data_IF_388598415205
#
_entry.id   IF_388598415205
#
_cell.length_a   1.000
_cell.length_b   1.000
_cell.length_c   1.000
_cell.angle_alpha   90.00
_cell.angle_beta   90.00
_cell.angle_gamma   90.00
#
_symmetry.space_group_name_H-M   'P 1'
#
loop_
_entity.id
_entity.type
_entity.pdbx_description
1 polymer ?
#
# COMPACT_ATOMS: atom_id res chain seq x y z
N UNK A 1 4.78 -6.39 15.04
CA UNK A 1 5.43 -5.38 14.33
C UNK A 1 6.04 -5.41 13.28
N UNK A 2 6.30 -5.30 12.37
CA UNK A 2 6.66 -4.73 10.99
C UNK A 2 8.25 -4.27 10.95
N UNK A 3 8.71 -5.13 10.12
CA UNK A 3 10.44 -4.78 9.87
C UNK A 3 11.07 -4.90 8.08
N UNK A 4 11.24 -3.64 8.38
CA UNK A 4 11.79 -3.42 6.68
C UNK A 4 12.80 -2.80 6.27
N UNK A 5 13.23 -2.71 5.55
CA UNK A 5 14.67 -2.18 5.17
C UNK A 5 14.74 -0.64 4.93
N UNK A 6 15.47 0.17 5.31
CA UNK A 6 14.83 1.62 5.09
C UNK A 6 14.73 1.72 3.81
N UNK A 7 15.10 1.44 2.84
CA UNK A 7 14.89 1.87 1.59
C UNK A 7 13.35 1.61 1.28
N UNK A 8 12.94 0.52 1.95
CA UNK A 8 11.18 0.58 1.51
C UNK A 8 10.47 1.63 2.66
N UNK A 9 11.00 2.20 3.54
CA UNK A 9 10.18 2.86 4.06
C UNK A 9 10.44 4.11 3.33
N UNK A 10 11.41 5.07 2.98
CA UNK A 10 11.26 6.08 2.24
C UNK A 10 10.13 5.91 0.98
N UNK A 11 10.38 4.75 0.04
CA UNK A 11 9.44 4.80 -0.88
C UNK A 11 8.25 4.40 -0.53
N UNK A 12 7.33 3.98 0.31
CA UNK A 12 6.34 4.20 1.24
C UNK A 12 5.88 5.59 1.81
N UNK A 13 6.73 6.36 2.12
CA UNK A 13 6.78 7.60 2.81
C UNK A 13 6.23 8.70 1.01
N UNK A 14 6.86 8.34 0.16
CA UNK A 14 6.80 8.99 -1.08
C UNK A 14 5.38 8.31 -1.67
N UNK A 15 4.49 7.45 -1.61
CA UNK A 15 3.33 6.74 -1.40
C UNK A 15 2.74 7.10 -0.84
N UNK A 16 2.80 7.70 0.67
CA UNK A 16 1.47 8.27 1.77
C UNK A 16 1.45 9.85 1.22
N UNK A 17 2.75 10.02 0.93
CA UNK A 17 2.42 11.53 0.17
C UNK A 17 1.82 12.12 -0.60
N UNK A 18 2.25 11.26 -1.69
CA UNK A 18 1.10 11.04 -3.33
C UNK A 18 -0.48 11.19 -2.63
N UNK A 19 -1.16 10.17 -1.90
CA UNK A 19 -2.29 10.24 -1.36
C UNK A 19 -2.22 11.50 -0.65
N UNK A 20 -1.76 11.94 0.19
CA UNK A 20 -2.12 13.05 1.11
C UNK A 20 -2.49 12.91 2.36
N UNK A 21 -1.79 11.29 2.91
CA UNK A 21 -2.34 10.66 4.37
C UNK A 21 -1.37 10.34 4.74
N UNK A 22 -0.90 9.83 6.04
CA UNK A 22 0.12 10.11 6.97
C UNK A 22 0.03 8.73 7.12
N UNK A 23 1.53 8.58 7.49
CA UNK A 23 2.05 6.89 7.13
C UNK A 23 1.21 5.83 7.61
N UNK A 24 1.10 6.34 8.83
CA UNK A 24 0.12 5.61 10.08
C UNK A 24 -1.23 4.96 9.30
N UNK A 25 -1.74 5.90 8.92
CA UNK A 25 -3.36 5.81 8.40
C UNK A 25 -3.18 5.08 6.64
N UNK A 26 -1.85 5.02 6.43
CA UNK A 26 -1.80 4.13 4.79
C UNK A 26 -1.90 3.15 4.68
N UNK A 27 -0.44 2.70 5.94
CA UNK A 27 -0.49 1.31 6.81
C UNK A 27 -1.40 0.53 7.30
N UNK A 28 -2.48 1.36 7.75
CA UNK A 28 -3.79 0.73 8.53
C UNK A 28 -4.46 0.22 7.61
N UNK A 29 -4.87 1.32 6.66
CA UNK A 29 -5.55 0.62 5.40
C UNK A 29 -5.37 0.24 4.57
N UNK A 30 -4.14 -0.14 4.15
CA UNK A 30 -3.55 -1.48 3.38
C UNK A 30 -3.73 -2.84 4.18
N UNK A 31 -3.30 -2.68 5.54
CA UNK A 31 -3.57 -4.12 6.41
C UNK A 31 -5.22 -4.49 5.84
N UNK A 32 -5.99 -3.87 5.96
CA UNK A 32 -7.64 -3.89 6.56
C UNK A 32 -8.16 -4.35 4.74
N UNK A 33 -7.39 -3.44 4.13
CA UNK A 33 -7.91 -4.19 2.37
C UNK A 33 -7.31 -5.40 2.35
N UNK A 34 -5.50 -5.74 2.79
CA UNK A 34 -5.19 -6.80 2.38
C UNK A 34 -6.35 -8.29 3.41
N UNK A 35 -6.93 -7.82 4.17
CA UNK A 35 -7.55 -8.66 4.66
C UNK A 35 -8.66 -8.91 4.49
N UNK A 36 -9.64 -8.05 3.50
CA UNK A 36 -10.81 -7.86 3.35
C UNK A 36 -10.83 -9.16 1.94
N UNK A 37 -9.78 -8.62 1.36
CA UNK A 37 -9.25 -9.63 -0.24
C UNK A 37 -8.64 -10.85 0.33
N UNK A 38 -8.09 -11.04 0.91
CA UNK A 38 -6.87 -12.32 0.95
C UNK A 38 -7.32 -13.21 2.37
N UNK A 39 -8.41 -12.67 3.30
CA UNK A 39 -9.05 -13.08 4.34
C UNK A 39 -8.09 -12.75 5.65
N UNK A 40 -6.68 -13.41 5.44
CA UNK A 40 -5.58 -13.63 6.56
C UNK A 40 -3.90 -12.71 5.77
N UNK A 41 -3.96 -12.00 6.23
CA UNK A 41 -2.55 -11.13 6.26
C UNK A 41 -1.31 -11.93 7.10
N UNK A 42 -0.86 -12.94 7.26
CA UNK A 42 0.13 -13.78 7.31
C UNK A 42 1.51 -13.11 7.30
N UNK A 43 1.62 -12.48 6.30
CA UNK A 43 3.20 -11.46 5.99
C UNK A 43 3.08 -9.86 5.38
N UNK A 44 2.41 -9.19 6.21
CA UNK A 44 1.98 -7.70 5.99
C UNK A 44 3.50 -7.22 5.53
N UNK A 45 4.68 -7.42 5.79
CA UNK A 45 6.01 -6.95 4.83
C UNK A 45 6.42 -7.26 4.03
N UNK A 46 6.40 -8.61 3.20
CA UNK A 46 6.08 -8.98 2.37
C UNK A 46 5.32 -8.22 1.01
N UNK A 47 4.13 -8.51 1.51
CA UNK A 47 3.16 -6.97 1.55
C UNK A 47 3.64 -5.50 0.52
N UNK A 48 4.11 -5.26 1.49
CA UNK A 48 4.36 -3.44 1.53
C UNK A 48 5.64 -3.75 0.64
N UNK A 49 6.57 -5.10 1.02
CA UNK A 49 7.88 -4.80 -0.50
C UNK A 49 7.05 -4.83 -1.85
N UNK A 50 5.98 -5.64 -2.01
CA UNK A 50 5.67 -5.77 -3.47
C UNK A 50 4.62 -4.46 -3.42
N UNK A 51 4.67 -3.93 -2.54
CA UNK A 51 3.71 -2.60 -2.88
C UNK A 51 5.17 -1.66 -3.42
N UNK A 52 5.60 -1.25 -3.07
CA UNK A 52 6.87 -1.29 -3.38
C UNK A 52 7.49 -0.70 -4.12
N UNK A 53 7.91 -2.34 -4.81
CA UNK A 53 8.02 -2.54 -5.86
C UNK A 53 7.28 -1.98 -7.26
N UNK A 54 6.07 -2.66 -7.27
CA UNK A 54 5.12 -2.34 -8.04
C UNK A 54 5.06 -0.57 -8.08
N UNK A 55 5.04 0.36 -7.21
CA UNK A 55 5.24 2.05 -7.20
C UNK A 55 6.65 2.11 -8.18
N UNK A 56 7.43 1.78 -8.28
CA UNK A 56 8.34 2.01 -8.59
C UNK A 56 9.28 1.42 -10.06
N UNK A 57 8.06 0.47 -10.52
CA UNK A 57 7.45 -0.18 -12.03
C UNK A 57 7.22 0.84 -12.78
N UNK A 58 7.83 1.49 -14.41
CA UNK A 58 7.96 2.64 -14.89
C UNK A 58 6.65 1.81 -15.43
N UNK A 59 6.60 0.21 -16.34
CA UNK A 59 5.50 -0.53 -16.59
C UNK A 59 4.21 -0.44 -16.28
N UNK A 60 4.23 -0.31 -14.77
CA UNK A 60 2.82 -0.94 -13.89
C UNK A 60 2.28 0.55 -14.15
N UNK A 61 0.79 0.50 -14.37
CA UNK A 61 -0.23 1.15 -14.64
C UNK A 61 -1.06 1.75 -13.54
N UNK A 62 -0.31 2.75 -12.47
CA UNK A 62 -0.65 3.42 -11.40
C UNK A 62 -2.30 3.87 -11.14
N UNK A 63 -2.21 4.09 -12.67
CA UNK A 63 -3.46 5.46 -12.83
C UNK A 63 -5.01 4.19 -12.59
N UNK A 64 -4.70 3.07 -12.82
CA UNK A 64 -5.94 2.46 -12.83
C UNK A 64 -5.56 2.14 -11.23
N UNK A 65 -4.71 1.36 -10.69
CA UNK A 65 -4.81 1.14 -8.97
C UNK A 65 -5.35 2.10 -8.37
N UNK A 66 -4.94 3.16 -8.60
CA UNK A 66 -5.25 4.61 -7.66
C UNK A 66 -6.97 4.53 -7.82
N UNK A 67 -7.36 4.40 -8.97
CA UNK A 67 -9.44 4.73 -9.04
C UNK A 67 -9.62 3.61 -8.77
N UNK A 68 -9.36 2.31 -8.87
CA UNK A 68 -9.94 1.08 -8.01
C UNK A 68 -9.98 0.77 -6.15
N UNK A 69 -8.69 1.42 -5.88
CA UNK A 69 -8.30 1.86 -4.29
C UNK A 69 -9.83 2.89 -3.81
N UNK A 70 -9.33 3.95 -4.81
CA UNK A 70 -10.66 5.02 -4.68
C UNK A 70 -11.93 4.62 -4.75
N UNK A 71 -12.11 3.84 -5.41
CA UNK A 71 -14.05 3.27 -5.34
C UNK A 71 -14.13 2.28 -4.43
N UNK A 72 -13.38 1.52 -3.87
CA UNK A 72 -13.50 0.50 -2.47
C UNK A 72 -13.47 1.68 -1.45
N UNK A 73 -12.70 2.70 -1.07
CA UNK A 73 -12.90 3.40 -0.38
C UNK A 73 -14.90 4.73 -0.04
N UNK A 74 -14.94 4.56 -1.38
CA UNK A 74 -15.95 5.13 -1.44
C UNK A 74 -17.45 4.50 -1.25
N UNK A 75 -17.36 3.33 -0.86
CA UNK A 75 -18.64 2.24 -0.95
C UNK A 75 -18.69 1.85 0.58
N UNK A 76 -17.97 2.31 1.73
CA UNK A 76 -17.97 2.03 3.28
C UNK A 76 -18.30 3.51 3.43
#
# INVERSE_FOLDING_TARGET
>A
SVRLEAKFWNVLEELSAAQNMPMSKFLSLLYEEAQEVNGEVSNFASLLRCCCLNFLDPDFDHEQLAQEAQETTAAA
#
